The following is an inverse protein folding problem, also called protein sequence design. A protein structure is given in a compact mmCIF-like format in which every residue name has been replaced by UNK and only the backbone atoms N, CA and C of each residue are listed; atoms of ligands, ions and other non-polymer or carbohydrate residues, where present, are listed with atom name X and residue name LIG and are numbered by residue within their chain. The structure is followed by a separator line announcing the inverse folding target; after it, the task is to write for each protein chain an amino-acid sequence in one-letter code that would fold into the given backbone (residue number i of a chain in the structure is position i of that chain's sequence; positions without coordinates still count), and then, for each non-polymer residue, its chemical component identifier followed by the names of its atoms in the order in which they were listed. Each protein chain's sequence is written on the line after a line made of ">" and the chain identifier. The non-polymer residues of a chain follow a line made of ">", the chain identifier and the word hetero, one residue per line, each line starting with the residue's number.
data_IF_202471975435
#
_entry.id   IF_202471975435
#
_cell.length_a   1.000
_cell.length_b   1.000
_cell.length_c   1.000
_cell.angle_alpha   90.00
_cell.angle_beta   90.00
_cell.angle_gamma   90.00
#
_symmetry.space_group_name_H-M   'P 1'
#
loop_
_entity.id
_entity.type
_entity.pdbx_description
1 polymer ?
#
# COMPACT_ATOMS: atom_id res chain seq x y z
N UNK A 1 7.36 -29.20 -7.16
CA UNK A 1 6.44 -28.68 -8.22
C UNK A 1 5.68 -27.31 -7.07
N UNK A 2 5.33 -26.41 -7.81
CA UNK A 2 4.89 -25.50 -7.35
C UNK A 2 3.45 -25.67 -6.97
N UNK A 3 2.55 -25.80 -6.17
CA UNK A 3 1.69 -26.35 -5.67
C UNK A 3 0.41 -24.97 -6.86
N UNK A 4 0.19 -25.17 -7.73
CA UNK A 4 -0.67 -24.31 -8.61
C UNK A 4 -2.43 -24.32 -8.83
N UNK A 5 -2.59 -23.25 -8.57
CA UNK A 5 -4.79 -23.50 -8.45
C UNK A 5 -4.61 -23.85 -10.07
N UNK A 6 -5.87 -24.56 -9.88
CA UNK A 6 -6.71 -24.94 -11.14
C UNK A 6 -7.13 -23.95 -11.96
N UNK A 7 -6.89 -24.04 -13.43
CA UNK A 7 -7.26 -23.44 -14.00
C UNK A 7 -8.81 -22.35 -13.96
N UNK A 8 -9.83 -23.98 -13.59
CA UNK A 8 -11.69 -23.14 -12.87
C UNK A 8 -11.09 -21.84 -12.02
N UNK A 9 -10.29 -22.43 -11.09
CA UNK A 9 -9.97 -21.74 -9.87
C UNK A 9 -9.92 -20.12 -9.98
N UNK A 10 -8.97 -20.09 -11.17
CA UNK A 10 -8.36 -18.62 -11.36
C UNK A 10 -8.99 -17.66 -12.59
N UNK A 11 -10.67 -18.07 -12.45
CA UNK A 11 -11.48 -17.30 -13.73
C UNK A 11 -12.44 -17.19 -12.42
N UNK A 12 -12.70 -17.77 -11.35
CA UNK A 12 -13.71 -17.02 -10.38
C UNK A 12 -12.95 -15.99 -9.37
N UNK A 13 -13.26 -14.89 -10.43
CA UNK A 13 -12.89 -13.50 -9.70
C UNK A 13 -14.11 -13.06 -8.80
N UNK A 14 -14.08 -12.57 -7.71
CA UNK A 14 -15.17 -12.41 -6.61
C UNK A 14 -15.15 -10.84 -6.97
N UNK A 15 -16.04 -9.90 -7.32
CA UNK A 15 -16.47 -8.34 -7.12
C UNK A 15 -16.89 -7.93 -6.10
N UNK A 16 -17.38 -8.67 -5.28
CA UNK A 16 -18.28 -8.04 -4.24
C UNK A 16 -17.57 -7.95 -2.96
N UNK A 17 -18.19 -6.51 -2.73
CA UNK A 17 -16.88 -5.70 -1.53
C UNK A 17 -17.11 -7.12 -0.08
N UNK A 18 -15.98 -6.48 0.52
CA UNK A 18 -15.97 -6.96 2.12
C UNK A 18 -17.09 -6.44 2.64
N UNK A 19 -17.72 -7.73 3.68
CA UNK A 19 -18.65 -6.88 4.79
C UNK A 19 -18.38 -6.25 5.68
N UNK A 20 -17.22 -5.90 5.89
CA UNK A 20 -16.29 -4.93 6.68
C UNK A 20 -16.16 -4.12 6.22
N UNK A 21 -15.89 -2.55 6.93
CA UNK A 21 -15.09 -1.48 6.66
C UNK A 21 -14.20 -1.89 5.80
N UNK A 22 -14.32 -0.47 4.63
CA UNK A 22 -12.89 -0.47 3.45
C UNK A 22 -11.20 -0.33 4.76
N UNK A 23 -11.73 0.55 5.48
CA UNK A 23 -10.26 0.36 6.55
C UNK A 23 -9.90 -0.51 7.32
N UNK A 24 -11.29 -1.22 7.54
CA UNK A 24 -11.44 -2.66 8.70
C UNK A 24 -10.67 -4.12 8.06
N UNK A 25 -11.11 -3.96 6.77
CA UNK A 25 -10.44 -5.01 5.98
C UNK A 25 -9.15 -5.53 5.94
N UNK A 26 -8.61 -6.97 6.93
CA UNK A 26 -7.40 -7.15 6.79
C UNK A 26 -6.73 -7.44 5.54
N UNK A 27 -5.15 -6.96 5.46
CA UNK A 27 -4.47 -7.27 4.56
C UNK A 27 -3.80 -8.73 4.43
N UNK A 28 -4.46 -9.17 3.50
CA UNK A 28 -3.51 -11.12 3.53
C UNK A 28 -2.34 -10.76 2.53
N UNK A 29 -0.95 -11.50 2.76
CA UNK A 29 -0.13 -11.07 2.10
C UNK A 29 0.06 -12.82 1.81
N UNK A 30 -0.12 -13.19 0.46
CA UNK A 30 -0.68 -15.01 0.11
C UNK A 30 0.95 -14.82 -0.53
N UNK A 31 1.06 -16.33 -0.55
CA UNK A 31 2.38 -16.85 -1.11
C UNK A 31 1.99 -16.30 -2.83
N UNK A 32 3.50 -15.79 -3.12
CA UNK A 32 3.07 -15.44 -4.48
C UNK A 32 2.78 -14.17 -5.47
N UNK A 33 1.79 -12.99 -4.13
CA UNK A 33 1.24 -11.83 -4.75
C UNK A 33 2.54 -10.89 -3.77
N UNK A 34 3.37 -11.09 -3.59
CA UNK A 34 4.12 -9.96 -2.96
C UNK A 34 5.65 -9.86 -3.38
N UNK A 35 6.47 -8.78 -3.10
CA UNK A 35 7.75 -8.76 -3.42
C UNK A 35 8.54 -9.12 -2.72
N UNK A 36 9.51 -10.70 -2.82
CA UNK A 36 10.31 -11.51 -2.19
C UNK A 36 11.40 -10.17 -1.91
N UNK A 37 11.70 -10.14 -0.28
CA UNK A 37 13.22 -9.70 -0.36
C UNK A 37 14.09 -10.09 -0.58
N UNK A 38 15.61 -8.70 -0.58
CA UNK A 38 16.40 -9.26 -1.84
C UNK A 38 17.26 -9.93 -0.40
N UNK A 39 18.43 -11.49 -1.07
CA UNK A 39 19.33 -11.38 -0.30
C UNK A 39 20.02 -10.91 0.23
N UNK A 40 19.91 -11.13 1.75
CA UNK A 40 20.83 -10.25 2.41
C UNK A 40 22.53 -9.93 2.60
N UNK A 41 23.39 -11.33 1.88
CA UNK A 41 24.63 -11.46 1.81
C UNK A 41 24.82 -10.29 0.34
N UNK A 42 23.79 -10.31 -0.85
CA UNK A 42 24.23 -9.15 -1.74
C UNK A 42 23.52 -7.88 -1.18
N UNK A 43 22.57 -7.43 -0.50
CA UNK A 43 22.61 -6.49 -0.06
C UNK A 43 23.42 -5.58 0.60
N UNK A 44 24.33 -6.39 1.51
CA UNK A 44 25.30 -5.76 2.40
C UNK A 44 26.43 -6.13 1.15
N UNK A 45 26.99 -6.47 0.26
CA UNK A 45 27.93 -6.72 -0.63
C UNK A 45 28.04 -5.69 -1.27
N UNK A 46 26.98 -5.08 -1.57
CA UNK A 46 26.51 -3.26 -2.34
C UNK A 46 26.22 -2.45 -1.75
N UNK A 47 26.24 -2.45 -0.50
CA UNK A 47 26.37 -1.54 0.50
C UNK A 47 25.21 -0.47 0.60
N UNK A 48 24.31 -1.54 0.32
CA UNK A 48 22.79 -0.80 0.08
C UNK A 48 22.01 -0.20 1.44
N UNK A 49 21.22 0.25 1.78
CA UNK A 49 20.91 0.73 3.10
C UNK A 49 19.92 -0.39 3.58
N UNK A 50 19.73 -0.35 5.08
CA UNK A 50 19.25 -1.25 5.78
C UNK A 50 19.31 -3.05 5.44
N UNK A 51 20.48 -3.33 5.02
CA UNK A 51 20.58 -4.67 4.55
C UNK A 51 20.46 -5.57 6.26
N UNK A 52 19.76 -6.35 5.92
CA UNK A 52 19.00 -7.25 6.54
C UNK A 52 18.05 -8.54 6.05
N UNK A 53 17.95 -9.54 7.01
CA UNK A 53 17.57 -10.81 6.87
C UNK A 53 15.95 -10.94 6.84
N UNK A 54 14.87 -11.01 6.31
CA UNK A 54 13.41 -10.34 6.37
C UNK A 54 12.68 -10.94 5.17
N UNK A 55 11.24 -11.58 6.02
CA UNK A 55 10.54 -12.15 4.88
C UNK A 55 8.84 -11.62 4.91
N UNK A 56 8.58 -10.55 3.99
CA UNK A 56 7.03 -10.48 4.37
C UNK A 56 6.13 -11.59 4.96
N UNK A 57 6.07 -12.58 4.79
CA UNK A 57 5.75 -13.96 5.64
C UNK A 57 5.63 -14.05 6.76
N UNK A 58 6.61 -13.41 7.35
CA UNK A 58 6.90 -12.75 8.87
C UNK A 58 6.57 -12.50 9.81
N UNK A 59 6.21 -12.26 10.82
CA UNK A 59 5.56 -11.37 11.76
C UNK A 59 6.39 -10.23 11.90
N UNK A 60 8.01 -10.65 12.35
CA UNK A 60 8.67 -9.88 12.23
C UNK A 60 9.60 -9.12 11.28
N UNK A 61 9.03 -7.95 10.53
CA UNK A 61 10.32 -7.49 9.54
C UNK A 61 12.14 -6.83 9.77
N UNK A 62 11.79 -7.14 11.28
CA UNK A 62 13.54 -6.36 11.77
C UNK A 62 13.33 -4.68 11.33
N UNK A 63 12.39 -4.09 11.56
CA UNK A 63 12.89 -3.15 10.85
C UNK A 63 13.15 -2.10 11.51
N UNK A 64 14.53 -0.82 11.20
CA UNK A 64 15.53 0.07 11.88
C UNK A 64 14.03 1.31 13.14
N UNK A 65 15.06 1.15 14.35
CA UNK A 65 13.93 1.92 14.94
C UNK A 65 13.35 3.24 14.91
N UNK A 66 14.11 4.15 13.76
CA UNK A 66 13.62 4.93 13.01
C UNK A 66 12.97 4.80 11.73
N UNK A 67 12.50 3.96 11.19
CA UNK A 67 11.54 3.30 10.44
C UNK A 67 10.44 4.50 10.17
N UNK A 68 9.60 5.12 11.30
CA UNK A 68 8.79 5.92 11.42
C UNK A 68 9.03 6.97 10.30
N UNK A 69 10.36 7.93 11.27
CA UNK A 69 10.70 9.10 11.04
C UNK A 69 11.52 8.95 9.43
N UNK A 70 12.36 8.15 8.95
CA UNK A 70 12.16 8.09 8.01
C UNK A 70 11.19 8.14 6.73
N UNK A 71 10.51 8.23 6.64
CA UNK A 71 9.43 7.78 5.97
C UNK A 71 9.18 9.39 6.42
N UNK A 72 8.58 9.61 7.46
CA UNK A 72 8.06 10.68 7.60
C UNK A 72 8.79 11.89 7.04
N UNK A 73 10.21 12.21 7.06
CA UNK A 73 11.06 13.04 6.58
C UNK A 73 10.64 12.96 4.57
N UNK A 74 10.97 11.46 4.55
CA UNK A 74 10.63 11.53 2.47
C UNK A 74 9.50 11.94 2.85
N UNK A 75 8.50 11.81 3.41
CA UNK A 75 7.27 12.31 2.56
C UNK A 75 7.19 14.22 2.78
N UNK A 76 7.71 14.35 3.93
CA UNK A 76 7.76 15.83 4.29
C UNK A 76 8.59 16.48 2.73
N UNK A 77 9.60 15.96 2.73
CA UNK A 77 10.67 16.33 1.43
C UNK A 77 9.70 16.52 0.29
N UNK A 78 8.72 15.36 0.08
CA UNK A 78 8.14 15.29 -1.39
C UNK A 78 7.41 16.41 -0.96
N UNK A 79 6.16 16.47 0.00
CA UNK A 79 5.19 17.44 0.28
C UNK A 79 6.34 18.76 -0.14
N UNK A 80 6.64 19.70 0.55
CA UNK A 80 7.41 20.81 0.09
C UNK A 80 8.17 20.85 -1.23
N UNK A 81 8.28 19.93 -1.68
CA UNK A 81 8.94 19.87 -3.16
C UNK A 81 7.90 19.48 -4.29
N UNK A 82 7.26 18.94 -4.03
CA UNK A 82 6.29 18.60 -5.27
C UNK A 82 4.31 19.36 -4.92
N UNK A 83 4.40 20.70 -5.62
CA UNK A 83 2.98 20.76 -5.61
C UNK A 83 2.41 20.03 -6.46
N UNK A 84 2.63 19.05 -7.21
CA UNK A 84 1.42 17.74 -7.66
C UNK A 84 1.14 16.78 -6.46
N UNK A 85 1.79 16.76 -6.03
CA UNK A 85 2.47 15.96 -4.87
C UNK A 85 1.03 16.36 -3.52
N UNK A 86 1.02 17.24 -3.87
CA UNK A 86 0.38 18.07 -2.44
C UNK A 86 -1.33 18.07 -3.26
N UNK A 87 -1.58 18.49 -4.41
CA UNK A 87 -2.99 18.64 -4.65
C UNK A 87 -3.25 17.01 -4.92
N UNK A 88 -2.56 16.14 -5.45
CA UNK A 88 -3.15 14.76 -5.61
C UNK A 88 -3.31 14.01 -4.37
N UNK A 89 -2.85 14.44 -2.88
CA UNK A 89 -3.89 14.14 -1.30
C UNK A 89 -4.85 14.77 -1.35
N UNK A 90 -5.18 15.99 -2.20
CA UNK A 90 -6.42 16.33 -1.47
C UNK A 90 -8.31 16.62 -2.62
N UNK A 91 -7.40 16.39 -4.12
CA UNK A 91 -8.66 16.17 -5.10
C UNK A 91 -9.35 15.17 -5.44
N UNK A 92 -8.99 13.98 -4.67
CA UNK A 92 -9.78 13.28 -5.14
C UNK A 92 -10.84 12.94 -4.59
N UNK A 93 -11.89 13.12 -5.47
CA UNK A 93 -13.60 12.87 -4.88
C UNK A 93 -14.06 11.78 -5.10
N UNK A 94 -13.34 10.67 -4.83
CA UNK A 94 -13.82 9.35 -4.88
C UNK A 94 -14.83 9.02 -5.63
N UNK A 95 -14.60 9.42 -6.88
CA UNK A 95 -15.32 8.99 -8.39
C UNK A 95 -15.91 7.85 -8.46
N UNK A 96 -14.68 6.79 -8.32
CA UNK A 96 -14.22 5.28 -8.98
C UNK A 96 -13.84 5.26 -10.69
N UNK A 97 -13.99 6.27 -11.19
CA UNK A 97 -13.52 6.76 -12.93
C UNK A 97 -12.06 5.59 -13.21
N UNK A 98 -10.99 5.61 -11.90
CA UNK A 98 -10.22 4.68 -12.03
C UNK A 98 -10.34 3.02 -11.75
N UNK A 99 -11.41 2.71 -11.74
CA UNK A 99 -11.33 1.34 -10.96
C UNK A 99 -11.30 0.18 -12.11
N UNK A 100 -12.61 0.81 -12.82
CA UNK A 100 -12.53 0.04 -14.01
C UNK A 100 -11.35 -0.13 -15.45
N UNK A 101 -10.05 0.83 -14.91
CA UNK A 101 -8.64 0.75 -15.84
C UNK A 101 -7.58 -0.13 -15.10
N UNK A 102 -8.01 -0.19 -13.54
CA UNK A 102 -6.77 -1.24 -13.21
C UNK A 102 -7.06 -2.77 -13.00
N UNK A 103 -5.77 -3.37 -14.04
CA UNK A 103 -5.82 -4.66 -14.36
C UNK A 103 -5.82 -5.78 -12.88
N UNK A 104 -5.13 -5.05 -11.89
CA UNK A 104 -4.80 -5.39 -10.97
C UNK A 104 -6.30 -5.90 -9.92
N UNK A 105 -6.74 -5.14 -10.08
CA UNK A 105 -8.31 -4.58 -9.04
C UNK A 105 -9.45 -5.77 -10.21
N UNK A 106 -9.11 -5.20 -11.33
CA UNK A 106 -10.22 -6.30 -12.75
C UNK A 106 -9.66 -8.02 -12.28
N UNK A 107 -8.56 -8.15 -12.20
CA UNK A 107 -8.08 -9.42 -12.27
C UNK A 107 -8.00 -10.21 -11.10
N UNK A 108 -8.20 -9.38 -9.96
CA UNK A 108 -7.96 -9.72 -8.01
C UNK A 108 -9.55 -9.64 -7.74
N UNK A 109 -10.50 -9.23 -7.94
CA UNK A 109 -11.50 -8.11 -7.06
C UNK A 109 -10.87 -7.50 -5.86
N UNK A 110 -10.04 -7.44 -5.42
CA UNK A 110 -9.48 -6.95 -4.21
C UNK A 110 -9.72 -5.11 -4.28
N UNK A 111 -10.65 -5.03 -3.50
CA UNK A 111 -10.77 -3.50 -3.45
C UNK A 111 -9.51 -2.76 -3.10
N UNK A 112 -8.68 -3.20 -2.53
CA UNK A 112 -7.64 -2.21 -1.94
C UNK A 112 -6.65 -2.13 -3.47
N UNK A 113 -6.65 -2.99 -4.35
CA UNK A 113 -6.18 -3.28 -5.45
C UNK A 113 -6.83 -1.99 -6.36
N UNK A 114 -7.87 -1.41 -6.17
CA UNK A 114 -8.64 -0.34 -6.56
C UNK A 114 -7.79 0.91 -6.63
N UNK A 115 -7.33 1.55 -7.65
CA UNK A 115 -6.32 2.96 -7.82
C UNK A 115 -7.00 3.90 -6.65
N UNK A 116 -8.20 4.31 -6.59
CA UNK A 116 -8.91 5.10 -5.41
C UNK A 116 -8.17 4.34 -3.34
N UNK A 117 -8.45 3.02 -3.53
CA UNK A 117 -8.33 2.43 -2.10
C UNK A 117 -6.41 2.53 -2.29
N UNK A 118 -6.14 2.03 -3.03
CA UNK A 118 -4.64 2.06 -2.91
C UNK A 118 -4.24 3.48 -2.45
N UNK A 119 -4.66 4.17 -3.42
CA UNK A 119 -3.93 5.70 -3.13
C UNK A 119 -4.48 6.26 -1.86
N UNK A 120 -5.50 6.08 -1.20
CA UNK A 120 -6.09 6.45 0.66
C UNK A 120 -4.99 5.36 1.46
N UNK A 121 -4.16 4.16 0.60
CA UNK A 121 -3.57 4.29 2.47
C UNK A 121 -2.23 5.15 2.14
N UNK A 122 -2.06 5.80 1.36
CA UNK A 122 -1.17 6.86 1.39
C UNK A 122 -1.73 8.31 1.85
N UNK A 123 -2.79 8.25 1.50
CA UNK A 123 -3.77 9.72 2.41
C UNK A 123 -4.29 9.92 3.73
N UNK A 124 -4.56 8.35 4.21
CA UNK A 124 -4.98 8.18 5.38
C UNK A 124 -3.69 8.68 6.21
N UNK A 125 -2.49 8.38 5.85
CA UNK A 125 -1.36 8.50 6.65
C UNK A 125 -1.22 10.16 6.57
N UNK A 126 -1.33 10.66 5.39
CA UNK A 126 -1.45 11.93 4.85
C UNK A 126 -2.20 13.16 6.14
N UNK A 127 -3.06 12.69 5.77
CA UNK A 127 -4.62 13.37 6.69
C UNK A 127 -4.42 12.96 8.18
N UNK A 128 -3.51 12.20 8.82
CA UNK A 128 -3.45 11.72 9.98
C UNK A 128 -2.04 12.86 10.85
N UNK A 129 -1.34 12.92 9.93
CA UNK A 129 0.12 13.96 10.55
C UNK A 129 0.19 15.19 9.65
N UNK A 130 -0.01 15.56 8.67
CA UNK A 130 -0.43 16.72 7.78
C UNK A 130 -1.01 17.66 7.61
N UNK A 131 -2.47 17.48 8.63
CA UNK A 131 -3.58 17.80 8.34
C UNK A 131 -4.10 18.37 9.31
N UNK A 132 -4.79 19.48 10.08
CA UNK A 132 -4.94 19.84 11.35
C UNK A 132 -6.45 19.14 11.72
N UNK A 133 -7.57 18.45 10.21
CA UNK A 133 -8.54 17.92 10.39
C UNK A 133 -8.11 16.75 10.81
N UNK A 134 -7.19 16.01 10.02
CA UNK A 134 -7.40 14.39 10.62
C UNK A 134 -6.33 14.17 11.69
N UNK A 135 -5.74 15.42 12.05
CA UNK A 135 -4.70 15.43 13.72
C UNK A 135 -6.12 14.84 14.87
N UNK A 136 -7.63 16.01 14.74
CA UNK A 136 -8.05 15.89 15.65
C UNK A 136 -9.07 15.41 15.67
N UNK A 137 -9.44 15.25 14.45
CA UNK A 137 -10.68 14.46 13.99
C UNK A 137 -10.40 13.38 13.00
N UNK A 138 -10.06 12.25 13.54
CA UNK A 138 -9.32 11.22 12.61
C UNK A 138 -10.56 10.37 11.98
N UNK A 139 -11.49 9.78 12.46
CA UNK A 139 -12.68 9.24 12.01
C UNK A 139 -13.37 9.71 11.58
N UNK A 140 -13.41 10.73 11.05
CA UNK A 140 -14.10 11.51 10.23
C UNK A 140 -13.64 12.01 9.12
N UNK A 141 -12.22 11.79 8.71
CA UNK A 141 -11.19 12.24 7.67
C UNK A 141 -10.99 10.99 7.16
N UNK A 142 -11.01 9.89 7.86
CA UNK A 142 -10.63 8.66 7.43
C UNK A 142 -9.09 8.78 7.70
N UNK A 143 -8.41 9.02 8.63
CA UNK A 143 -7.07 9.21 9.00
C UNK A 143 -6.79 8.24 9.79
N UNK A 144 -5.65 7.57 9.75
CA UNK A 144 -5.16 6.48 10.15
C UNK A 144 -3.60 6.95 10.54
N UNK A 145 -3.51 6.31 11.94
CA UNK A 145 -1.77 6.05 12.52
C UNK A 145 -0.77 4.84 11.59
N UNK A 146 0.35 5.74 11.05
CA UNK A 146 0.81 4.92 10.96
C UNK A 146 2.15 4.05 11.74
N UNK A 147 1.46 2.64 11.52
CA UNK A 147 2.19 1.84 12.03
C UNK A 147 2.49 0.46 10.98
N UNK A 148 3.13 -1.08 11.87
CA UNK A 148 3.03 -1.83 10.88
C UNK A 148 2.60 -2.22 9.99
N UNK A 149 1.27 -2.82 10.65
CA UNK A 149 0.23 -2.85 9.90
C UNK A 149 -0.06 -1.95 8.29
N UNK A 150 0.17 -0.77 8.63
CA UNK A 150 -0.12 0.13 7.44
C UNK A 150 1.22 0.20 6.62
N UNK A 151 2.21 -0.16 7.22
CA UNK A 151 3.23 -0.21 6.04
C UNK A 151 3.16 -1.22 5.34
N UNK A 152 3.03 -2.46 5.79
CA UNK A 152 2.81 -3.45 5.11
C UNK A 152 1.75 -3.42 4.25
N UNK A 153 0.77 -2.79 4.43
CA UNK A 153 -0.70 -2.80 3.55
C UNK A 153 0.18 -2.08 1.97
N UNK A 154 0.99 -0.51 2.78
CA UNK A 154 1.95 0.34 1.94
C UNK A 154 2.72 -0.99 0.62
N UNK A 155 3.52 -2.23 1.59
CA UNK A 155 4.00 -2.89 0.40
C UNK A 155 3.49 -3.36 -0.33
N UNK A 156 2.30 -4.13 0.33
CA UNK A 156 1.80 -5.17 -0.59
C UNK A 156 1.23 -4.38 -1.72
N UNK A 157 0.33 -3.59 -1.69
CA UNK A 157 -0.71 -3.15 -2.59
C UNK A 157 0.83 -1.91 -3.63
N UNK A 158 1.42 -1.30 -3.18
CA UNK A 158 2.29 -0.54 -4.04
C UNK A 158 3.00 -1.42 -5.36
N UNK A 159 4.09 -2.40 -4.84
CA UNK A 159 4.16 -3.34 -5.48
C UNK A 159 3.49 -4.17 -6.20
N UNK A 160 2.33 -4.47 -5.69
CA UNK A 160 1.43 -4.74 -6.83
C UNK A 160 1.11 -3.86 -8.09
N UNK A 161 1.46 -2.89 -8.04
CA UNK A 161 1.43 -1.53 -9.11
C UNK A 161 2.23 -1.83 -10.07
N UNK A 162 1.90 -2.01 -11.62
CA UNK A 162 2.59 -1.82 -12.24
C UNK A 162 3.27 -0.83 -13.00
N UNK A 163 3.00 0.41 -12.48
CA UNK A 163 2.83 1.85 -13.07
C UNK A 163 2.49 2.17 -13.90
N UNK A 164 1.49 1.42 -14.85
CA UNK A 164 1.01 1.55 -16.46
C UNK A 164 0.02 2.85 -16.52
N UNK A 165 -0.08 3.76 -15.49
CA UNK A 165 -0.59 5.05 -15.82
C UNK A 165 -2.34 5.43 -16.31
N UNK A 166 -2.72 3.91 -16.26
CA UNK A 166 -4.33 4.25 -17.17
C UNK A 166 -5.32 4.44 -15.88
N UNK A 167 -4.84 4.74 -14.62
CA UNK A 167 -5.51 5.47 -13.73
C UNK A 167 -4.83 6.91 -13.21
N UNK A 168 -4.70 7.60 -13.93
CA UNK A 168 -3.67 8.54 -13.92
C UNK A 168 -4.69 9.55 -14.64
#
# INVERSE_FOLDING_TARGET
>A
MADLPKSDELIQINHNPPKTGWMDTPTVIRKGIYCYAANYKSVETLSLPNAREWNPLDADWKLPQNWKEIIHNGFKERLDKYRSFKIFMDVCVRCGACADKCQFYLGTGDPRNMPVARAELLRQVYRRYYTLAGRFFPDLNDAADFDEEMLAQWYTYFYQCSECRRCS
#
